data_IF_167641681284
#
_entry.id   IF_167641681284
#
_cell.length_a   1.000
_cell.length_b   1.000
_cell.length_c   1.000
_cell.angle_alpha   90.00
_cell.angle_beta   90.00
_cell.angle_gamma   90.00
#
_symmetry.space_group_name_H-M   'P 1'
#
loop_
_entity.id
_entity.type
_entity.pdbx_description
1 polymer ?
#
# COMPACT_ATOMS: atom_id res chain seq x y z
N UNK A 1 21.78 1.12 7.65
CA UNK A 1 20.67 1.20 6.57
C UNK A 1 19.98 2.11 7.41
N UNK A 2 19.47 2.93 7.13
CA UNK A 2 19.07 4.74 8.10
C UNK A 2 17.43 3.80 8.18
N UNK A 3 17.14 4.01 10.08
CA UNK A 3 16.19 4.50 10.49
C UNK A 3 14.77 4.67 9.71
N UNK A 4 14.52 5.18 8.85
CA UNK A 4 14.06 6.14 8.35
C UNK A 4 13.94 4.62 6.67
N UNK A 5 14.77 4.00 6.71
CA UNK A 5 14.59 3.32 5.21
C UNK A 5 13.88 1.95 6.21
N UNK A 6 13.99 1.90 7.26
CA UNK A 6 13.19 0.61 7.83
C UNK A 6 11.84 0.68 8.04
N UNK A 7 11.48 1.94 8.31
CA UNK A 7 9.90 2.75 8.50
C UNK A 7 9.23 2.58 7.24
N UNK A 8 10.59 2.85 6.12
CA UNK A 8 9.50 2.97 4.55
C UNK A 8 9.65 1.11 4.11
N UNK A 9 10.38 0.19 4.40
CA UNK A 9 10.23 -1.24 4.15
C UNK A 9 8.80 -1.82 4.83
N UNK A 10 9.22 -0.81 6.05
CA UNK A 10 7.95 -1.58 7.02
C UNK A 10 6.17 -1.39 6.71
N UNK A 11 6.15 0.23 6.04
CA UNK A 11 5.46 0.57 5.17
C UNK A 11 4.69 -0.15 4.48
N UNK A 12 5.45 -0.55 3.31
CA UNK A 12 5.48 -0.88 2.16
C UNK A 12 4.58 -2.48 2.39
N UNK A 13 5.70 -3.26 3.27
CA UNK A 13 4.99 -4.65 3.71
C UNK A 13 3.68 -4.67 4.39
N UNK A 14 3.10 -3.62 5.32
CA UNK A 14 2.05 -3.62 6.07
C UNK A 14 0.87 -3.07 4.53
N UNK A 15 1.40 -2.30 3.93
CA UNK A 15 0.89 -2.00 2.93
C UNK A 15 0.43 -2.92 2.08
N UNK A 16 1.00 -3.76 1.76
CA UNK A 16 0.69 -5.07 0.75
C UNK A 16 -0.10 -6.29 2.05
N UNK A 17 0.19 -6.01 2.71
CA UNK A 17 -0.48 -7.45 3.40
C UNK A 17 -2.29 -6.67 3.48
N UNK A 18 -2.34 -5.21 3.87
CA UNK A 18 -3.94 -4.77 4.56
C UNK A 18 -4.44 -4.79 2.82
N UNK A 19 -3.63 -4.23 1.09
CA UNK A 19 -4.25 -4.47 0.57
C UNK A 19 -4.86 -5.82 0.29
N UNK A 20 -4.05 -6.43 0.02
CA UNK A 20 -4.06 -7.94 -0.16
C UNK A 20 -5.36 -8.34 0.42
N UNK A 21 -5.85 -8.13 1.93
CA UNK A 21 -6.47 -8.69 2.41
C UNK A 21 -7.88 -8.03 1.93
N UNK A 22 -8.14 -6.70 1.57
CA UNK A 22 -9.13 -5.95 0.89
C UNK A 22 -9.54 -6.22 -0.22
N UNK A 23 -8.74 -7.13 -1.39
CA UNK A 23 -8.50 -7.75 -2.66
C UNK A 23 -9.80 -8.90 -2.48
N UNK A 24 -9.13 -9.68 -1.40
CA UNK A 24 -9.75 -11.09 -1.58
C UNK A 24 -11.19 -11.27 -0.81
N UNK A 25 -11.80 -9.90 0.26
CA UNK A 25 -12.90 -9.35 0.69
C UNK A 25 -13.29 -8.65 -0.39
N UNK A 26 -13.09 -8.22 -1.28
CA UNK A 26 -14.18 -7.44 -2.22
C UNK A 26 -14.47 -8.26 -3.71
N UNK A 27 -12.90 -9.44 -3.67
CA UNK A 27 -13.00 -10.03 -5.12
C UNK A 27 -12.28 -9.17 -6.17
N UNK A 28 -11.46 -7.92 -5.73
CA UNK A 28 -10.73 -6.85 -6.67
C UNK A 28 -9.72 -7.50 -7.07
N UNK A 29 -9.81 -8.18 -8.56
CA UNK A 29 -8.72 -8.87 -9.02
C UNK A 29 -8.35 -7.45 -10.38
N UNK A 30 -7.20 -7.09 -9.90
CA UNK A 30 -6.30 -6.58 -11.56
C UNK A 30 -5.25 -7.23 -12.28
N UNK A 31 -5.46 -7.33 -13.47
CA UNK A 31 -4.54 -8.13 -14.35
C UNK A 31 -3.82 -6.94 -15.21
N UNK A 32 -2.13 -7.46 -15.30
CA UNK A 32 -2.13 -6.21 -16.58
C UNK A 32 -2.00 -6.61 -17.90
N UNK A 33 -2.68 -8.03 -17.87
CA UNK A 33 -3.14 -8.42 -19.48
C UNK A 33 -4.38 -7.23 -20.03
N UNK A 34 -5.21 -6.99 -18.85
CA UNK A 34 -6.43 -6.10 -19.51
C UNK A 34 -5.82 -4.67 -20.28
N UNK A 35 -4.23 -3.86 -19.95
CA UNK A 35 -3.82 -3.00 -20.91
C UNK A 35 -3.41 -1.98 -19.59
N UNK A 36 -2.67 -1.05 -19.60
CA UNK A 36 -2.05 -0.34 -18.95
C UNK A 36 -3.46 1.05 -18.64
N UNK A 37 -4.43 1.27 -19.56
CA UNK A 37 -5.02 2.40 -19.24
C UNK A 37 -6.64 1.85 -18.98
N UNK A 38 -6.43 0.49 -18.25
CA UNK A 38 -7.56 0.12 -17.42
C UNK A 38 -8.00 1.34 -16.52
N UNK A 39 -9.63 1.52 -15.53
CA UNK A 39 -9.98 2.09 -14.65
C UNK A 39 -9.62 0.80 -13.85
N UNK A 40 -9.50 -0.32 -13.97
CA UNK A 40 -8.73 -1.33 -12.70
C UNK A 40 -7.49 -0.70 -12.31
N UNK A 41 -6.34 -0.55 -12.75
CA UNK A 41 -5.25 -0.05 -12.79
C UNK A 41 -5.27 0.99 -11.88
N UNK A 42 -6.39 2.08 -12.07
CA UNK A 42 -6.25 3.35 -11.16
C UNK A 42 -6.80 3.16 -10.17
N UNK A 43 -8.29 2.08 -10.22
CA UNK A 43 -8.50 1.76 -8.63
C UNK A 43 -7.57 0.87 -8.03
N UNK A 44 -6.56 -0.11 -8.41
CA UNK A 44 -5.55 -1.01 -7.49
C UNK A 44 -4.64 0.57 -7.11
N UNK A 45 -4.17 0.90 -8.38
CA UNK A 45 -2.98 2.06 -7.46
C UNK A 45 -3.50 3.15 -6.77
N UNK A 46 -5.12 3.56 -6.50
CA UNK A 46 -5.98 4.33 -5.53
C UNK A 46 -5.75 3.59 -4.14
N UNK A 47 -6.24 2.34 -4.71
CA UNK A 47 -6.18 1.42 -3.08
C UNK A 47 -5.03 1.45 -1.64
N UNK A 48 -3.70 1.72 -3.13
CA UNK A 48 -2.19 1.10 -2.46
C UNK A 48 -1.84 2.55 -2.18
N UNK A 49 -2.36 3.90 -2.77
CA UNK A 49 -2.36 5.14 -2.15
C UNK A 49 -3.07 5.56 -0.74
N UNK A 50 -4.44 4.96 -1.07
CA UNK A 50 -5.17 5.24 0.34
C UNK A 50 -4.38 4.27 1.25
N UNK A 51 -4.14 3.17 1.30
CA UNK A 51 -3.63 2.24 2.44
C UNK A 51 -2.56 3.02 2.64
N UNK A 52 -1.53 3.10 1.94
CA UNK A 52 0.04 3.77 2.47
C UNK A 52 0.24 4.82 2.91
N UNK A 53 -0.75 5.51 2.81
CA UNK A 53 -0.88 7.07 3.31
C UNK A 53 -0.92 7.11 5.10
N UNK A 54 -1.94 6.01 5.46
CA UNK A 54 -2.26 6.04 6.72
C UNK A 54 -0.97 5.05 7.72
N UNK A 55 -0.67 4.72 6.75
CA UNK A 55 0.06 3.22 7.43
C UNK A 55 1.98 4.80 8.02
N UNK A 56 2.06 5.02 6.68
CA UNK A 56 3.16 5.49 7.11
C UNK A 56 3.24 6.49 8.18
N UNK A 57 1.99 7.44 7.87
CA UNK A 57 2.19 8.30 8.90
C UNK A 57 1.92 8.07 10.33
N UNK A 58 0.97 7.19 10.72
CA UNK A 58 1.35 6.20 11.86
C UNK A 58 2.75 5.45 12.51
N UNK A 59 3.60 4.68 11.44
CA UNK A 59 4.19 4.24 11.43
C UNK A 59 5.60 5.15 11.66
N UNK A 60 5.64 6.33 10.84
CA UNK A 60 7.00 7.54 11.26
C UNK A 60 6.41 8.23 12.72
N UNK A 61 5.03 8.42 12.90
CA UNK A 61 4.65 9.13 14.36
C UNK A 61 5.11 8.12 15.36
N UNK A 62 4.84 7.05 15.29
CA UNK A 62 5.46 5.65 16.30
C UNK A 62 7.05 5.42 16.68
N UNK A 63 7.83 5.38 15.17
CA UNK A 63 8.85 4.74 15.24
C UNK A 63 10.01 6.41 15.27
N UNK A 64 9.57 7.38 14.41
CA UNK A 64 10.66 8.39 13.92
C UNK A 64 10.34 9.25 14.85
N UNK A 65 8.91 9.46 15.54
CA UNK A 65 9.21 10.87 16.03
C UNK A 65 9.75 10.11 17.54
N UNK A 66 10.64 11.12 18.27
CA UNK A 66 11.07 11.33 18.98
C UNK A 66 10.97 12.37 20.37
#
# INVERSE_FOLDING_TARGET
MSKKNYVTILTVVLTFIIVNFIYKLTGFHYSFSEGLLNLKLLIDLGVWLLIYIPVNTILDKILLSK
#
